data_IF_169651344346
#
_entry.id   IF_169651344346
#
_cell.length_a   1.000
_cell.length_b   1.000
_cell.length_c   1.000
_cell.angle_alpha   90.00
_cell.angle_beta   90.00
_cell.angle_gamma   90.00
#
_symmetry.space_group_name_H-M   'P 1'
#
loop_
_entity.id
_entity.type
_entity.pdbx_description
1 polymer ?
#
# COMPACT_ATOMS: atom_id res chain seq x y z
N UNK A 1 -21.38 62.43 -19.06
CA UNK A 1 -20.23 62.42 -18.62
C UNK A 1 -20.97 61.68 -17.27
N UNK A 2 -20.61 60.39 -17.55
CA UNK A 2 -20.94 59.54 -16.04
C UNK A 2 -19.81 58.76 -15.81
N UNK A 3 -18.95 58.84 -14.96
CA UNK A 3 -18.03 58.03 -14.03
C UNK A 3 -19.31 56.69 -13.93
N UNK A 4 -18.69 55.58 -14.25
CA UNK A 4 -18.73 54.22 -12.99
C UNK A 4 -18.07 53.63 -12.10
N UNK A 5 -18.40 53.44 -11.41
CA UNK A 5 -17.44 52.90 -10.39
C UNK A 5 -17.07 51.39 -10.59
N UNK A 6 -16.27 50.84 -10.49
CA UNK A 6 -15.71 49.49 -10.31
C UNK A 6 -16.20 49.00 -8.63
N UNK A 7 -17.20 48.00 -8.65
CA UNK A 7 -17.22 46.89 -7.34
C UNK A 7 -16.05 46.04 -7.10
N UNK A 8 -15.68 45.92 -5.63
CA UNK A 8 -14.81 45.48 -5.07
C UNK A 8 -15.00 43.56 -5.43
N UNK A 9 -14.18 42.62 -5.88
CA UNK A 9 -13.77 41.37 -6.54
C UNK A 9 -13.80 40.55 -4.97
N UNK A 10 -14.72 39.65 -4.38
CA UNK A 10 -14.89 38.80 -3.33
C UNK A 10 -13.99 37.96 -3.76
N UNK A 11 -12.78 37.72 -2.82
CA UNK A 11 -11.95 36.64 -2.79
C UNK A 11 -12.45 35.43 -1.75
N UNK A 12 -13.06 34.74 -2.63
CA UNK A 12 -13.18 33.25 -2.14
C UNK A 12 -11.66 32.59 -1.49
N UNK A 13 -11.68 32.29 -0.06
CA UNK A 13 -10.85 31.65 0.55
C UNK A 13 -11.14 30.50 0.70
N UNK A 14 -10.11 28.96 -1.00
CA UNK A 14 -10.82 28.17 0.09
C UNK A 14 -10.25 27.27 1.02
N UNK A 15 -11.00 26.96 2.25
CA UNK A 15 -10.65 25.91 3.40
C UNK A 15 -9.65 25.22 2.62
N UNK A 16 -9.13 24.20 3.87
CA UNK A 16 -7.92 23.41 3.54
C UNK A 16 -9.13 22.08 3.62
N UNK A 17 -8.92 20.87 2.54
CA UNK A 17 -10.05 20.03 2.22
C UNK A 17 -9.81 19.07 3.46
N UNK A 18 -11.08 18.85 3.66
CA UNK A 18 -11.77 17.97 4.81
C UNK A 18 -11.44 16.57 4.21
N UNK A 19 -10.42 15.73 5.65
CA UNK A 19 -9.99 14.70 5.77
C UNK A 19 -11.47 13.89 5.38
N UNK A 20 -12.15 12.87 4.83
CA UNK A 20 -13.28 12.10 4.82
C UNK A 20 -13.36 11.52 6.15
N UNK A 21 -14.19 11.78 6.67
CA UNK A 21 -14.43 10.72 8.26
C UNK A 21 -14.89 9.63 7.56
N UNK A 22 -13.69 8.39 8.27
CA UNK A 22 -14.04 6.94 8.45
C UNK A 22 -15.52 6.39 8.09
N UNK A 23 -16.39 7.65 9.16
CA UNK A 23 -17.72 7.38 9.55
C UNK A 23 -18.85 7.55 8.13
N UNK A 24 -18.14 8.82 7.09
CA UNK A 24 -19.13 8.40 6.13
C UNK A 24 -19.56 8.11 5.31
N UNK A 25 -18.03 7.11 5.07
CA UNK A 25 -17.67 6.04 3.78
C UNK A 25 -18.61 4.79 4.25
N UNK A 26 -19.01 4.37 5.87
CA UNK A 26 -19.48 3.56 6.51
C UNK A 26 -21.27 4.25 5.43
N UNK A 27 -21.49 5.15 6.28
CA UNK A 27 -23.10 5.28 5.56
C UNK A 27 -23.46 5.36 4.20
N UNK A 28 -22.39 5.52 3.07
CA UNK A 28 -22.56 5.04 2.06
C UNK A 28 -22.61 3.77 1.42
N UNK A 29 -21.70 2.99 1.86
CA UNK A 29 -21.64 1.46 1.58
C UNK A 29 -22.99 0.84 2.18
N UNK A 30 -23.62 1.28 3.19
CA UNK A 30 -24.92 0.76 3.77
C UNK A 30 -26.39 0.87 2.56
N UNK A 31 -26.22 1.39 1.64
CA UNK A 31 -27.24 1.06 0.35
C UNK A 31 -27.02 -0.26 -0.54
N UNK A 32 -25.84 -0.66 -0.79
CA UNK A 32 -25.95 -2.02 -1.98
C UNK A 32 -25.55 -2.83 -1.08
N UNK A 33 -26.23 -3.35 -0.46
CA UNK A 33 -25.78 -4.60 0.42
C UNK A 33 -27.54 -5.28 -0.34
N UNK A 34 -27.99 -5.55 -1.09
CA UNK A 34 -29.05 -6.61 -1.20
C UNK A 34 -28.55 -7.70 -2.35
N UNK A 35 -28.79 -8.67 -2.18
CA UNK A 35 -28.33 -10.06 -3.27
C UNK A 35 -27.41 -10.26 -3.81
N UNK A 36 -26.54 -11.45 -2.73
CA UNK A 36 -25.72 -12.96 -3.44
C UNK A 36 -26.22 -13.56 -3.03
N UNK A 37 -26.49 -15.31 -3.78
CA UNK A 37 -26.90 -16.25 -3.32
C UNK A 37 -25.37 -17.06 -2.37
N UNK A 38 -25.48 -18.26 -1.85
CA UNK A 38 -24.66 -18.90 -1.39
C UNK A 38 -23.82 -19.80 -2.54
N UNK A 39 -22.49 -19.57 -2.73
CA UNK A 39 -21.82 -20.62 -3.20
C UNK A 39 -21.10 -20.99 -2.42
N UNK A 40 -20.77 -22.44 -2.89
CA UNK A 40 -19.95 -23.02 -2.19
C UNK A 40 -18.85 -23.43 -1.16
N UNK A 41 -18.65 -23.79 -0.18
CA UNK A 41 -17.47 -23.82 0.38
C UNK A 41 -16.26 -24.44 0.01
N UNK A 42 -15.62 -23.85 -0.51
CA UNK A 42 -14.10 -24.45 -1.08
C UNK A 42 -13.23 -24.26 0.08
N UNK A 43 -12.80 -25.48 1.10
CA UNK A 43 -12.04 -25.70 2.12
C UNK A 43 -10.25 -25.33 1.59
N UNK A 44 -10.06 -24.16 1.55
CA UNK A 44 -8.55 -23.73 1.24
C UNK A 44 -7.42 -24.81 2.02
N UNK A 45 -6.34 -25.40 1.00
CA UNK A 45 -5.70 -26.72 1.68
C UNK A 45 -4.53 -25.93 1.73
N UNK A 46 -4.18 -25.41 3.21
CA UNK A 46 -3.01 -24.43 3.82
C UNK A 46 -1.44 -25.29 3.18
N UNK A 47 -1.36 -26.13 2.37
CA UNK A 47 -0.57 -27.11 2.43
C UNK A 47 0.32 -26.68 1.03
N UNK A 48 -0.16 -25.67 0.19
CA UNK A 48 0.41 -25.03 -1.28
C UNK A 48 1.11 -24.17 -1.09
N UNK A 49 1.44 -23.80 -0.34
CA UNK A 49 2.28 -22.44 0.07
C UNK A 49 3.84 -23.37 -0.14
N UNK A 50 4.76 -23.15 -1.04
CA UNK A 50 6.32 -23.63 -0.78
C UNK A 50 6.89 -22.91 0.43
N UNK A 51 7.85 -23.32 1.10
CA UNK A 51 8.66 -22.89 1.90
C UNK A 51 10.17 -23.11 1.65
N UNK A 52 11.24 -22.09 1.06
CA UNK A 52 12.86 -22.76 1.92
C UNK A 52 12.85 -21.60 2.64
N UNK A 53 13.21 -22.03 4.32
CA UNK A 53 14.19 -20.70 4.98
C UNK A 53 13.86 -20.16 6.17
N UNK A 54 12.77 -20.19 6.33
CA UNK A 54 11.96 -19.36 7.62
C UNK A 54 10.57 -20.24 7.79
N UNK A 55 10.07 -19.86 8.92
CA UNK A 55 8.88 -20.43 9.00
C UNK A 55 7.50 -19.51 8.63
N UNK A 56 6.74 -20.30 7.82
CA UNK A 56 5.77 -19.07 7.56
C UNK A 56 4.92 -18.37 8.51
N UNK A 57 4.94 -19.57 9.42
CA UNK A 57 3.87 -18.62 11.04
C UNK A 57 4.93 -17.55 11.69
N UNK A 58 6.31 -17.20 11.13
CA UNK A 58 6.50 -15.63 11.63
C UNK A 58 6.65 -14.70 10.39
N UNK A 59 6.27 -15.05 9.58
CA UNK A 59 5.98 -13.95 7.91
C UNK A 59 4.32 -13.75 7.87
N UNK A 60 3.32 -14.97 7.94
CA UNK A 60 2.48 -14.62 7.85
C UNK A 60 1.40 -14.63 9.56
N UNK A 61 0.07 -14.13 9.24
CA UNK A 61 -1.06 -14.13 9.76
C UNK A 61 -2.28 -14.45 9.06
N UNK A 62 -2.89 -14.99 9.46
CA UNK A 62 -4.02 -15.54 8.53
C UNK A 62 -5.68 -15.34 9.45
N UNK A 63 -6.09 -14.62 8.61
CA UNK A 63 -7.45 -13.89 9.11
C UNK A 63 -8.44 -14.32 8.47
N UNK A 64 -9.49 -15.50 9.10
CA UNK A 64 -10.61 -16.08 8.19
C UNK A 64 -11.31 -14.95 8.37
N UNK A 65 -11.96 -14.52 7.05
CA UNK A 65 -13.01 -13.79 6.50
C UNK A 65 -13.21 -13.84 5.25
N UNK A 66 -14.48 -13.65 4.53
CA UNK A 66 -14.73 -13.80 3.77
C UNK A 66 -15.65 -11.91 3.21
N UNK A 67 -15.34 -11.48 4.43
CA UNK A 67 -16.71 -10.21 4.08
C UNK A 67 -15.74 -8.88 4.25
N UNK A 68 -15.62 -7.96 3.47
CA UNK A 68 -15.12 -6.59 3.48
C UNK A 68 -15.31 -5.54 4.46
N UNK A 69 -15.84 -6.03 5.39
CA UNK A 69 -16.05 -5.59 6.86
C UNK A 69 -16.97 -6.10 7.55
N UNK A 70 -17.66 -5.28 8.82
CA UNK A 70 -18.30 -5.93 9.59
C UNK A 70 -17.68 -5.93 11.12
N UNK A 71 -18.35 -6.74 11.90
CA UNK A 71 -17.79 -6.89 13.72
C UNK A 71 -16.82 -7.79 13.63
N UNK A 72 -15.93 -7.57 13.81
CA UNK A 72 -15.02 -8.95 14.22
C UNK A 72 -14.79 -9.15 15.72
N UNK A 73 -14.30 -10.23 15.95
CA UNK A 73 -14.08 -10.72 17.62
C UNK A 73 -12.69 -10.33 17.90
N UNK A 74 -12.72 -9.60 19.45
CA UNK A 74 -11.94 -9.06 20.30
C UNK A 74 -10.84 -10.01 19.92
N UNK A 75 -10.54 -10.64 20.08
CA UNK A 75 -9.48 -11.55 19.53
C UNK A 75 -8.36 -11.60 18.89
N UNK A 76 -9.44 -11.58 17.50
CA UNK A 76 -9.03 -11.28 16.37
C UNK A 76 -8.42 -10.30 15.94
N UNK A 77 -8.85 -8.92 16.38
CA UNK A 77 -8.53 -7.71 16.47
C UNK A 77 -6.99 -7.36 17.19
N UNK A 78 -7.03 -7.81 18.31
CA UNK A 78 -5.69 -7.90 18.54
C UNK A 78 -4.76 -8.46 18.00
N UNK A 79 -5.29 -10.01 17.89
CA UNK A 79 -4.44 -11.09 16.74
C UNK A 79 -3.78 -10.11 15.47
N UNK A 80 -4.52 -9.36 15.22
CA UNK A 80 -4.52 -9.02 14.11
C UNK A 80 -3.31 -7.28 14.13
N UNK A 81 -3.46 -6.72 15.04
CA UNK A 81 -2.83 -5.47 15.75
C UNK A 81 -1.46 -5.94 15.89
N UNK A 82 -0.91 -7.34 16.61
CA UNK A 82 0.30 -7.25 17.40
C UNK A 82 0.86 -7.59 15.87
N UNK A 83 0.29 -8.72 14.95
CA UNK A 83 1.00 -9.71 13.95
C UNK A 83 1.52 -8.07 13.02
N UNK A 84 0.56 -7.48 12.90
CA UNK A 84 0.31 -6.53 11.88
C UNK A 84 1.80 -5.80 12.16
N UNK A 85 2.10 -4.79 13.47
CA UNK A 85 2.59 -4.15 14.06
C UNK A 85 3.94 -4.66 14.63
N UNK A 86 4.31 -6.22 14.12
CA UNK A 86 5.29 -7.05 14.67
C UNK A 86 6.18 -7.68 13.23
N UNK A 87 5.44 -6.81 12.40
CA UNK A 87 6.05 -6.66 10.45
C UNK A 87 5.47 -8.18 9.43
N UNK A 88 4.50 -8.72 9.98
CA UNK A 88 4.00 -9.82 9.49
C UNK A 88 3.22 -9.65 8.69
N UNK A 89 3.05 -10.30 7.80
CA UNK A 89 1.72 -9.94 6.50
C UNK A 89 0.25 -10.85 6.69
N UNK A 90 -0.39 -9.60 7.04
CA UNK A 90 -1.85 -10.59 7.39
C UNK A 90 -2.22 -11.11 6.38
N UNK A 91 -2.83 -12.24 6.07
CA UNK A 91 -3.49 -13.12 4.83
C UNK A 91 -4.51 -13.61 5.38
N UNK A 92 -5.45 -12.96 4.24
CA UNK A 92 -7.07 -13.21 3.95
C UNK A 92 -7.17 -14.37 2.68
N UNK A 93 -7.50 -15.69 2.87
CA UNK A 93 -6.73 -16.88 2.63
C UNK A 93 -8.53 -16.54 1.16
N UNK A 94 -9.77 -16.14 1.61
CA UNK A 94 -10.81 -16.15 1.82
C UNK A 94 -11.86 -15.13 1.30
N UNK A 95 -11.13 -13.95 1.55
CA UNK A 95 -11.47 -12.56 0.77
C UNK A 95 -11.19 -12.54 -0.53
N UNK A 96 -11.84 -12.31 -1.25
CA UNK A 96 -11.84 -12.27 -2.88
C UNK A 96 -12.93 -10.87 -2.78
N UNK A 97 -12.15 -10.23 -3.93
CA UNK A 97 -12.81 -9.13 -4.31
C UNK A 97 -13.05 -9.13 -5.63
N UNK A 98 -14.60 -9.45 -5.70
CA UNK A 98 -15.63 -10.15 -6.55
C UNK A 98 -15.99 -8.72 -7.97
N UNK A 99 -15.57 -8.58 -9.08
CA UNK A 99 -16.10 -7.76 -10.40
C UNK A 99 -17.36 -8.17 -10.76
N UNK A 100 -18.03 -7.61 -11.23
CA UNK A 100 -18.94 -7.43 -11.77
C UNK A 100 -19.27 -7.58 -13.11
N UNK A 101 -19.97 -8.82 -13.84
CA UNK A 101 -19.80 -9.18 -15.11
C UNK A 101 -19.62 -8.24 -16.27
N UNK A 102 -19.95 -7.05 -16.21
CA UNK A 102 -19.71 -5.87 -17.01
C UNK A 102 -18.56 -5.22 -16.73
N UNK A 103 -17.66 -5.44 -16.02
CA UNK A 103 -16.31 -4.93 -15.23
C UNK A 103 -15.42 -6.06 -15.85
N UNK A 104 -15.61 -7.30 -16.25
CA UNK A 104 -14.24 -8.12 -16.38
C UNK A 104 -13.41 -7.85 -17.74
N UNK A 105 -14.44 -6.90 -18.57
CA UNK A 105 -13.29 -6.43 -19.80
C UNK A 105 -12.20 -5.27 -19.24
N UNK A 106 -12.34 -5.05 -17.86
CA UNK A 106 -11.13 -4.33 -17.81
C UNK A 106 -9.51 -4.62 -16.54
N UNK A 107 -9.80 -6.15 -16.75
CA UNK A 107 -9.00 -7.59 -16.61
C UNK A 107 -8.49 -7.67 -18.23
N UNK A 108 -7.38 -6.80 -18.51
CA UNK A 108 -6.81 -6.41 -19.58
C UNK A 108 -5.37 -5.73 -19.77
N UNK A 109 -4.47 -6.25 -19.97
CA UNK A 109 -3.09 -5.19 -20.38
C UNK A 109 -3.18 -4.06 -20.92
N UNK A 110 -4.08 -4.26 -21.94
CA UNK A 110 -4.34 -2.89 -22.57
C UNK A 110 -5.08 -1.94 -22.26
N UNK A 111 -5.59 -2.15 -20.97
CA UNK A 111 -5.67 -0.88 -19.77
C UNK A 111 -5.01 0.30 -19.64
N UNK A 112 -3.36 -0.36 -19.30
CA UNK A 112 -2.34 0.58 -19.35
C UNK A 112 -1.74 1.33 -20.43
N UNK A 113 -0.78 2.43 -19.99
CA UNK A 113 -0.38 3.37 -21.30
C UNK A 113 1.22 2.42 -21.37
N UNK A 114 1.27 1.83 -21.29
CA UNK A 114 2.43 0.94 -21.63
C UNK A 114 3.73 1.94 -20.49
N UNK A 115 3.76 3.21 -20.12
CA UNK A 115 4.98 3.89 -19.83
C UNK A 115 4.70 4.17 -18.11
N UNK A 116 3.62 3.58 -17.78
CA UNK A 116 3.72 3.78 -15.92
C UNK A 116 3.54 1.86 -15.55
N UNK A 117 3.87 2.01 -13.90
CA UNK A 117 4.50 0.56 -13.84
C UNK A 117 2.71 0.03 -13.76
N UNK A 118 2.03 0.85 -13.20
CA UNK A 118 0.71 0.59 -12.58
C UNK A 118 -0.31 1.86 -13.08
N UNK A 119 -2.27 1.33 -13.08
CA UNK A 119 -2.96 2.79 -13.08
C UNK A 119 -2.84 2.51 -11.66
N UNK A 120 -3.29 4.23 -11.56
CA UNK A 120 -3.21 4.87 -10.51
C UNK A 120 -4.34 5.81 -10.06
N UNK A 121 -5.02 5.58 -9.32
CA UNK A 121 -6.43 6.78 -8.88
C UNK A 121 -5.92 7.72 -7.96
N UNK A 122 -5.88 8.79 -8.26
CA UNK A 122 -5.73 9.75 -6.55
C UNK A 122 -7.14 10.07 -5.97
N UNK A 123 -6.84 9.95 -4.84
CA UNK A 123 -8.25 10.18 -3.86
C UNK A 123 -8.74 11.43 -3.78
N UNK A 124 -7.73 12.53 -4.25
CA UNK A 124 -8.46 14.29 -3.73
C UNK A 124 -9.09 14.46 -5.32
N UNK A 125 -8.56 14.03 -6.16
CA UNK A 125 -9.22 14.74 -8.03
C UNK A 125 -9.85 13.55 -8.57
N UNK A 126 -9.97 12.39 -7.89
CA UNK A 126 -10.51 11.34 -8.95
C UNK A 126 -9.44 10.90 -10.34
N UNK A 127 -8.90 11.63 -10.42
CA UNK A 127 -8.07 11.52 -11.49
C UNK A 127 -6.97 10.51 -11.52
N UNK A 128 -7.40 9.31 -12.66
CA UNK A 128 -6.70 8.27 -13.44
C UNK A 128 -5.26 8.55 -13.72
N UNK A 129 -4.14 8.07 -13.50
CA UNK A 129 -2.99 7.85 -14.25
C UNK A 129 -2.09 6.50 -14.49
N UNK A 130 -1.89 6.48 -16.01
CA UNK A 130 -0.99 5.15 -15.92
C UNK A 130 -2.41 4.63 -16.79
N UNK A 131 -3.18 4.85 -17.72
CA UNK A 131 -3.85 3.96 -18.22
C UNK A 131 -4.49 5.16 -20.02
N UNK A 132 -4.62 3.87 -20.92
CA UNK A 132 -5.02 4.35 -22.25
C UNK A 132 -6.75 4.43 -22.44
N UNK A 133 -6.90 3.48 -21.50
CA UNK A 133 -8.73 3.33 -21.58
C UNK A 133 -9.11 4.21 -22.36
N UNK A 134 -10.49 4.05 -23.34
CA UNK A 134 -11.60 5.15 -23.55
C UNK A 134 -12.58 5.94 -22.59
N UNK A 135 -12.92 6.41 -22.33
CA UNK A 135 -13.64 6.99 -21.61
C UNK A 135 -14.61 6.72 -21.05
N UNK A 136 -15.86 5.60 -21.96
CA UNK A 136 -16.38 4.41 -20.61
C UNK A 136 -15.92 3.52 -19.75
N UNK A 137 -14.52 3.23 -20.85
CA UNK A 137 -13.52 1.70 -19.55
C UNK A 137 -13.18 2.53 -18.67
N UNK A 138 -13.02 3.92 -18.76
CA UNK A 138 -11.82 4.95 -18.31
C UNK A 138 -12.83 5.19 -16.84
N UNK A 139 -14.27 5.18 -17.09
CA UNK A 139 -15.24 5.65 -16.09
C UNK A 139 -15.31 4.52 -15.23
N UNK A 140 -15.67 2.74 -15.87
CA UNK A 140 -15.60 1.53 -15.44
C UNK A 140 -14.59 1.23 -14.77
N UNK A 141 -13.18 1.66 -14.66
CA UNK A 141 -11.92 1.52 -14.03
C UNK A 141 -11.62 2.66 -12.81
N UNK A 142 -12.28 3.46 -12.76
CA UNK A 142 -12.22 4.73 -12.26
C UNK A 142 -12.89 4.73 -11.08
N UNK A 143 -14.26 4.02 -10.81
CA UNK A 143 -15.71 3.15 -10.40
C UNK A 143 -15.07 1.80 -9.64
N UNK A 144 -14.21 0.70 -10.32
CA UNK A 144 -13.73 -0.15 -10.25
C UNK A 144 -12.75 0.23 -8.63
N UNK A 145 -11.72 0.70 -9.19
CA UNK A 145 -11.03 1.55 -7.94
C UNK A 145 -11.20 2.00 -6.92
N UNK A 146 -12.14 3.24 -7.00
CA UNK A 146 -12.99 3.52 -5.63
C UNK A 146 -13.85 2.04 -5.27
N UNK A 147 -14.45 1.61 -5.60
CA UNK A 147 -15.43 0.63 -5.09
C UNK A 147 -14.47 -0.54 -3.97
N UNK A 148 -12.96 -0.73 -4.74
CA UNK A 148 -11.87 -1.44 -4.04
C UNK A 148 -11.35 -0.79 -2.74
N UNK A 149 -10.80 1.00 -3.19
CA UNK A 149 -10.50 1.78 -2.22
C UNK A 149 -11.47 1.47 -0.64
N UNK A 150 -12.77 1.69 -1.04
CA UNK A 150 -13.82 1.75 -0.06
C UNK A 150 -13.88 0.52 0.85
N UNK A 151 -14.19 -0.74 -0.18
CA UNK A 151 -14.05 -1.60 0.41
C UNK A 151 -13.16 -2.08 1.87
N UNK A 152 -11.29 -1.78 1.39
CA UNK A 152 -10.15 -2.09 1.80
C UNK A 152 -10.35 -0.72 3.05
N UNK A 153 -11.00 0.33 2.85
CA UNK A 153 -10.98 1.44 4.03
C UNK A 153 -11.98 0.80 5.50
N UNK A 154 -12.98 0.13 4.49
CA UNK A 154 -13.87 -0.70 5.73
C UNK A 154 -13.37 -1.47 6.50
N UNK A 155 -12.74 -2.45 5.73
CA UNK A 155 -12.01 -3.77 6.28
C UNK A 155 -10.87 -3.23 7.38
N UNK A 156 -10.17 -2.24 6.94
CA UNK A 156 -9.34 -1.71 7.82
C UNK A 156 -9.69 -1.01 9.11
N UNK A 157 -10.90 -0.53 9.03
CA UNK A 157 -11.52 0.37 10.15
C UNK A 157 -11.95 -0.14 10.88
N UNK A 158 -12.78 -1.20 10.81
CA UNK A 158 -13.77 -2.89 11.27
C UNK A 158 -12.50 -3.46 12.13
N UNK A 159 -11.30 -3.75 11.60
CA UNK A 159 -10.71 -4.79 11.58
C UNK A 159 -9.65 -3.90 12.98
N UNK A 160 -9.49 -2.61 12.95
CA UNK A 160 -8.21 -1.59 13.74
C UNK A 160 -9.22 -0.67 14.07
N UNK A 161 -9.93 -0.39 14.51
CA UNK A 161 -10.97 0.84 14.87
C UNK A 161 -9.62 1.75 15.95
N UNK A 162 -8.78 1.69 16.31
CA UNK A 162 -7.74 2.58 16.95
C UNK A 162 -6.77 3.71 15.32
N UNK A 163 -6.74 2.57 14.35
CA UNK A 163 -6.45 3.17 13.47
C UNK A 163 -7.30 4.39 12.62
N UNK A 164 -8.47 3.93 12.69
CA UNK A 164 -9.90 4.74 11.99
C UNK A 164 -9.64 6.01 11.90
N UNK A 165 -9.15 7.03 13.19
CA UNK A 165 -8.80 8.05 13.87
C UNK A 165 -7.77 8.91 12.48
N UNK A 166 -6.87 8.06 12.39
CA UNK A 166 -5.53 8.70 11.36
C UNK A 166 -5.27 8.19 10.23
N UNK A 167 -6.21 7.05 9.81
CA UNK A 167 -5.93 6.62 8.57
C UNK A 167 -5.97 6.93 7.66
N UNK A 168 -5.25 8.08 6.83
CA UNK A 168 -5.65 8.54 5.69
C UNK A 168 -5.48 7.58 4.33
N UNK A 169 -6.45 8.12 3.00
CA UNK A 169 -6.34 7.19 2.29
C UNK A 169 -5.86 7.99 1.17
N UNK A 170 -4.49 7.29 0.66
CA UNK A 170 -3.63 7.73 -0.49
C UNK A 170 -4.07 6.81 -1.88
N UNK A 171 -3.03 6.41 -2.74
CA UNK A 171 -3.57 6.45 -3.95
C UNK A 171 -4.21 4.97 -4.25
N UNK A 172 -4.91 4.41 -4.79
CA UNK A 172 -5.34 3.11 -5.03
C UNK A 172 -4.70 2.77 -6.68
N UNK A 173 -4.36 1.79 -6.51
CA UNK A 173 -3.34 1.01 -7.95
C UNK A 173 -4.43 -0.07 -8.29
N UNK A 174 -3.97 -0.34 -9.32
CA UNK A 174 -4.33 -1.55 -10.35
C UNK A 174 -3.27 -1.78 -10.93
N UNK A 175 -2.87 -3.07 -11.28
CA UNK A 175 -1.41 -3.64 -12.01
C UNK A 175 -2.21 -5.08 -12.97
N UNK A 176 -2.80 -4.01 -14.04
CA UNK A 176 -3.03 -5.32 -15.38
C UNK A 176 -1.94 -5.82 -16.12
N UNK A 177 -0.70 -5.83 -15.74
CA UNK A 177 0.56 -6.30 -16.49
C UNK A 177 1.15 -7.05 -15.60
N UNK A 178 1.71 -8.51 -16.19
CA UNK A 178 2.82 -9.42 -15.53
C UNK A 178 3.94 -8.87 -15.00
N UNK A 179 4.18 -8.83 -13.88
CA UNK A 179 5.68 -8.54 -13.34
C UNK A 179 6.67 -9.39 -13.93
N UNK A 180 6.67 -10.78 -13.85
CA UNK A 180 7.67 -11.17 -14.72
C UNK A 180 8.14 -10.98 -15.86
N UNK A 181 9.38 -11.19 -16.43
CA UNK A 181 9.80 -10.31 -18.03
C UNK A 181 9.94 -9.37 -18.22
N UNK A 182 9.35 -8.17 -16.99
CA UNK A 182 9.72 -6.86 -16.94
C UNK A 182 11.36 -6.64 -16.63
N UNK A 183 11.90 -5.51 -17.93
CA UNK A 183 12.87 -5.01 -17.46
C UNK A 183 12.53 -3.56 -16.66
N UNK A 184 13.55 -3.20 -15.71
CA UNK A 184 13.37 -2.32 -15.07
C UNK A 184 14.68 -1.62 -14.51
N UNK A 185 15.26 -0.22 -14.31
CA UNK A 185 16.74 -0.13 -13.60
C UNK A 185 16.21 -0.35 -12.02
N UNK A 186 17.45 -1.04 -11.74
CA UNK A 186 16.77 -1.37 -9.88
C UNK A 186 16.45 -0.57 -9.34
N UNK A 187 16.54 0.46 -8.98
CA UNK A 187 15.56 1.44 -8.49
C UNK A 187 14.56 1.59 -8.70
N UNK A 188 13.77 1.09 -10.09
CA UNK A 188 12.38 0.88 -10.32
C UNK A 188 11.77 -0.51 -10.37
N UNK A 189 13.07 -1.59 -9.93
CA UNK A 189 12.25 -2.88 -9.93
C UNK A 189 12.06 -3.53 -8.62
N UNK A 190 10.70 -3.80 -8.68
CA UNK A 190 10.05 -4.47 -7.54
C UNK A 190 9.90 -5.86 -7.30
N UNK A 191 10.78 -6.08 -8.36
CA UNK A 191 11.42 -7.96 -8.15
C UNK A 191 12.51 -7.95 -6.96
N UNK A 192 13.59 -6.90 -6.79
CA UNK A 192 14.21 -6.47 -5.80
C UNK A 192 13.90 -6.09 -4.80
N UNK A 193 14.17 -7.01 -3.47
CA UNK A 193 13.92 -6.65 -1.57
C UNK A 193 14.06 -5.44 -1.62
N UNK A 194 13.22 -5.14 -1.16
CA UNK A 194 13.15 -3.53 -0.24
C UNK A 194 11.79 -3.37 0.74
N UNK A 195 12.13 -2.31 1.40
CA UNK A 195 10.90 -1.47 1.56
C UNK A 195 10.45 -0.34 1.05
N UNK A 196 9.43 -0.10 1.26
CA UNK A 196 8.63 1.59 0.94
C UNK A 196 9.37 2.32 1.12
N UNK A 197 9.86 3.21 0.45
CA UNK A 197 10.12 4.64 0.38
C UNK A 197 9.86 6.13 -0.78
N UNK A 198 9.12 6.12 -0.24
CA UNK A 198 8.50 7.68 -1.64
C UNK A 198 9.55 8.43 -2.17
N UNK A 199 9.99 8.51 -2.98
CA UNK A 199 10.83 9.88 -3.72
C UNK A 199 10.70 10.93 -3.20
N UNK A 200 9.28 10.90 -3.85
CA UNK A 200 8.51 12.01 -4.19
C UNK A 200 7.30 12.49 -3.04
N UNK A 201 6.89 11.84 -2.22
CA UNK A 201 5.98 11.97 -1.37
C UNK A 201 6.58 11.70 0.19
N UNK A 202 7.19 12.58 0.71
CA UNK A 202 7.64 12.29 2.00
C UNK A 202 6.65 12.29 3.34
N UNK A 203 6.69 10.79 3.90
CA UNK A 203 6.02 10.35 5.05
C UNK A 203 6.13 11.34 6.35
N UNK A 204 7.13 11.27 6.73
CA UNK A 204 7.87 12.53 7.58
C UNK A 204 7.32 11.27 9.02
N UNK A 205 7.65 9.85 9.00
CA UNK A 205 7.55 8.83 9.44
C UNK A 205 6.15 8.37 9.83
N UNK A 206 5.30 8.91 9.06
CA UNK A 206 4.00 7.58 9.10
C UNK A 206 4.38 6.78 8.40
N UNK A 207 3.75 5.96 8.53
CA UNK A 207 3.35 4.63 8.48
C UNK A 207 2.88 4.47 6.82
N UNK A 208 3.21 2.98 5.95
CA UNK A 208 2.70 2.80 5.05
C UNK A 208 2.21 1.28 4.94
N UNK A 209 0.99 1.83 5.15
CA UNK A 209 -0.04 0.39 5.31
C UNK A 209 -0.79 0.32 3.59
N UNK A 210 -0.53 -1.03 3.16
CA UNK A 210 -1.35 -1.55 2.13
C UNK A 210 -1.67 -2.90 2.31
N UNK A 211 -3.15 -2.39 1.37
CA UNK A 211 -4.03 -3.99 1.06
C UNK A 211 -3.97 -3.85 -0.15
N UNK A 212 -3.85 -5.34 -0.56
CA UNK A 212 -3.62 -5.83 -1.97
C UNK A 212 -5.06 -7.06 -2.01
N UNK A 213 -5.51 -7.12 -3.24
CA UNK A 213 -6.12 -8.23 -3.45
C UNK A 213 -5.60 -8.65 -4.84
N UNK A 214 -5.51 -10.04 -4.77
CA UNK A 214 -5.16 -10.23 -6.35
C UNK A 214 -6.62 -11.20 -6.64
N UNK A 215 -6.76 -10.36 -8.25
CA UNK A 215 -8.14 -10.38 -8.92
C UNK A 215 -8.06 -11.28 -10.23
N UNK A 216 -6.80 -12.24 -10.37
CA UNK A 216 -6.70 -12.59 -11.44
C UNK A 216 -7.67 -13.96 -12.07
N UNK A 217 -8.21 -13.65 -13.38
CA UNK A 217 -9.57 -14.46 -13.80
C UNK A 217 -8.73 -15.89 -13.98
N UNK A 218 -7.79 -16.04 -14.22
CA UNK A 218 -7.14 -17.30 -14.82
C UNK A 218 -6.60 -18.56 -13.41
N UNK A 219 -7.10 -17.46 -12.25
CA UNK A 219 -6.40 -18.50 -10.92
C UNK A 219 -4.99 -18.72 -10.94
N UNK A 220 -4.49 -17.63 -11.62
CA UNK A 220 -2.64 -17.56 -11.13
C UNK A 220 -2.15 -16.57 -10.01
N UNK A 221 -1.66 -16.90 -9.50
CA UNK A 221 -1.02 -16.52 -7.81
C UNK A 221 -0.56 -15.44 -7.93
N UNK A 222 -0.10 -14.52 -7.46
CA UNK A 222 0.59 -13.31 -7.13
C UNK A 222 1.67 -13.88 -6.54
N UNK A 223 3.14 -13.78 -6.64
CA UNK A 223 4.39 -14.42 -6.21
C UNK A 223 5.47 -13.22 -5.28
N UNK A 224 5.48 -13.25 -3.81
CA UNK A 224 5.70 -12.42 -3.90
C UNK A 224 7.43 -13.00 -2.91
N UNK A 225 8.40 -12.44 -2.22
CA UNK A 225 9.29 -12.71 -1.58
C UNK A 225 9.57 -11.63 -0.28
N UNK A 226 9.60 -12.03 1.06
CA UNK A 226 9.72 -11.54 2.05
C UNK A 226 11.04 -11.66 2.98
N UNK A 227 11.56 -10.86 3.00
CA UNK A 227 13.00 -10.85 3.37
C UNK A 227 12.89 -11.08 5.17
N UNK A 228 14.32 -10.35 5.85
CA UNK A 228 14.42 -10.59 7.41
C UNK A 228 13.34 -9.59 7.81
N UNK A 229 13.42 -9.42 9.47
CA UNK A 229 12.96 -8.25 9.88
C UNK A 229 13.66 -6.90 9.88
N UNK A 230 13.00 -5.84 9.94
CA UNK A 230 13.34 -4.54 9.44
C UNK A 230 14.90 -4.03 9.93
N UNK A 231 14.42 -4.56 11.41
CA UNK A 231 15.69 -4.19 12.79
C UNK A 231 16.87 -4.73 11.70
N UNK A 232 16.80 -5.91 11.70
CA UNK A 232 17.89 -6.67 10.92
C UNK A 232 18.68 -5.98 9.65
N UNK A 233 17.75 -5.84 8.60
CA UNK A 233 17.65 -4.81 7.70
C UNK A 233 18.93 -3.55 7.96
N UNK A 234 18.23 -3.13 8.75
CA UNK A 234 18.48 -1.69 8.92
C UNK A 234 19.82 -2.11 9.61
N UNK A 235 20.33 -2.19 10.43
CA UNK A 235 21.42 -3.06 10.59
C UNK A 235 22.97 -3.64 9.92
N UNK A 236 22.21 -4.24 9.32
CA UNK A 236 23.05 -4.15 8.18
C UNK A 236 23.46 -2.93 7.13
N UNK A 237 22.69 -2.22 6.97
CA UNK A 237 22.74 -1.04 5.74
C UNK A 237 23.29 -0.05 6.23
N UNK A 238 22.73 0.56 7.84
CA UNK A 238 22.94 1.72 8.81
C UNK A 238 24.52 2.10 8.22
N UNK A 239 25.19 1.43 8.86
CA UNK A 239 27.04 1.60 8.71
C UNK A 239 27.55 2.18 7.65
N UNK A 240 27.11 1.35 6.68
CA UNK A 240 27.51 1.61 5.51
C UNK A 240 26.81 3.43 4.50
N UNK A 241 25.94 3.63 5.82
CA UNK A 241 25.62 4.84 4.81
C UNK A 241 25.32 6.17 5.33
N UNK A 242 26.49 7.19 5.11
CA UNK A 242 27.30 8.28 5.46
C UNK A 242 26.14 9.57 5.98
N UNK A 243 26.69 10.24 6.49
CA UNK A 243 25.51 11.33 6.85
C UNK A 243 25.04 11.93 6.18
N UNK A 244 23.67 12.28 5.17
CA UNK A 244 23.23 13.43 4.96
C UNK A 244 23.52 14.55 4.95
N UNK A 245 23.68 15.07 3.28
CA UNK A 245 24.32 15.84 3.27
C UNK A 245 23.14 17.45 3.72
N UNK A 246 23.60 18.39 4.10
CA UNK A 246 22.82 19.62 4.49
C UNK A 246 22.13 20.13 3.72
N UNK A 247 21.52 20.47 3.65
CA UNK A 247 20.36 21.80 2.44
C UNK A 247 20.02 20.71 1.58
N UNK A 248 20.30 19.83 1.07
CA UNK A 248 20.38 18.88 0.10
C UNK A 248 17.79 18.51 0.18
N UNK A 249 17.89 17.95 1.09
CA UNK A 249 15.84 18.38 1.34
C UNK A 249 15.20 19.68 1.35
N UNK A 250 16.06 20.60 1.59
CA UNK A 250 15.45 22.00 1.52
C UNK A 250 15.26 22.24 -0.55
N UNK A 251 16.72 22.06 -0.80
CA UNK A 251 16.44 22.43 -2.46
C UNK A 251 15.50 21.56 -3.34
N UNK A 252 15.79 20.16 -2.82
CA UNK A 252 14.45 19.36 -3.91
C UNK A 252 13.08 19.78 -3.57
N UNK A 253 13.00 20.41 -2.38
CA UNK A 253 11.58 20.65 -2.10
C UNK A 253 11.05 22.54 -2.92
N UNK A 254 12.54 23.08 -2.72
CA UNK A 254 11.66 24.19 -3.07
C UNK A 254 12.04 24.31 -4.98
N UNK A 255 13.15 23.46 -5.79
CA UNK A 255 12.32 23.26 -6.98
C UNK A 255 11.56 22.31 -7.69
N UNK A 256 10.89 22.16 -6.30
CA UNK A 256 9.38 21.48 -6.70
C UNK A 256 9.41 19.73 -7.09
N UNK A 257 10.59 18.83 -7.00
CA UNK A 257 10.80 17.76 -6.71
C UNK A 257 10.33 16.88 -6.18
N UNK A 258 10.21 17.29 -4.60
CA UNK A 258 9.05 16.86 -3.46
C UNK A 258 7.97 17.20 -3.23
N UNK A 259 7.13 17.05 -3.14
CA UNK A 259 5.62 17.56 -2.82
C UNK A 259 5.67 18.56 -0.76
N UNK A 260 6.67 18.03 -0.51
CA UNK A 260 7.01 18.46 0.56
C UNK A 260 8.56 18.61 0.89
N UNK A 261 9.27 18.78 2.48
CA UNK A 261 10.50 18.78 2.37
C UNK A 261 10.47 17.76 2.98
N UNK A 262 11.33 16.99 2.81
CA UNK A 262 12.00 15.48 3.53
C UNK A 262 12.46 15.24 4.67
N UNK A 263 11.94 14.94 5.66
CA UNK A 263 12.57 14.96 7.29
C UNK A 263 14.00 13.74 7.05
N UNK A 264 14.33 14.09 8.34
CA UNK A 264 15.40 12.90 8.05
C UNK A 264 15.21 11.85 8.05
N UNK A 265 14.40 10.97 8.65
CA UNK A 265 13.72 9.67 8.35
C UNK A 265 13.30 9.42 7.17
N UNK A 266 12.96 10.24 6.15
CA UNK A 266 12.56 10.43 4.83
C UNK A 266 13.53 9.84 4.01
N UNK A 267 14.70 10.84 4.67
CA UNK A 267 16.01 10.71 3.72
C UNK A 267 17.24 9.01 4.05
N UNK A 268 16.96 9.00 4.89
CA UNK A 268 17.64 7.55 5.62
C UNK A 268 16.78 6.34 5.16
N UNK A 269 15.49 6.55 5.35
CA UNK A 269 14.79 5.20 4.36
C UNK A 269 14.90 5.15 3.01
N UNK A 270 15.01 6.18 2.29
CA UNK A 270 14.86 5.97 0.87
C UNK A 270 16.33 5.75 0.34
N UNK A 271 17.60 5.94 1.18
CA UNK A 271 19.02 5.57 1.22
C UNK A 271 18.85 4.14 1.58
N UNK A 272 18.26 3.18 2.38
CA UNK A 272 18.36 2.10 3.05
C UNK A 272 17.36 1.86 1.79
N UNK A 273 16.35 1.59 1.04
CA UNK A 273 16.01 1.44 -0.16
C UNK A 273 16.67 0.93 -0.82
N UNK A 274 17.16 2.19 -1.64
CA UNK A 274 18.38 2.53 -2.96
C UNK A 274 19.86 1.70 -2.30
N UNK A 275 20.03 1.33 -1.37
CA UNK A 275 21.18 0.52 -1.09
C UNK A 275 20.78 -0.84 -0.95
N UNK A 276 19.65 -1.66 -0.38
CA UNK A 276 19.40 -2.55 -1.08
C UNK A 276 19.21 -2.73 -2.13
N UNK A 277 18.61 -2.18 -2.95
CA UNK A 277 18.12 -2.77 -4.57
C UNK A 277 19.39 -2.83 -5.05
N UNK A 278 20.70 -1.73 -5.27
CA UNK A 278 21.69 -1.61 -5.54
C UNK A 278 22.61 -2.92 -5.10
N UNK A 279 22.52 -3.38 -4.05
CA UNK A 279 23.23 -4.61 -3.54
C UNK A 279 23.12 -6.36 -4.17
N UNK A 280 23.98 -6.33 -5.28
CA UNK A 280 23.63 -7.57 -6.15
C UNK A 280 23.56 -8.88 -4.55
N UNK A 281 25.07 -8.41 -3.46
CA UNK A 281 25.07 -9.58 -3.06
C UNK A 281 24.22 -10.26 -1.66
N UNK A 282 23.31 -8.54 -1.60
CA UNK A 282 22.11 -8.94 -1.09
C UNK A 282 20.81 -9.53 -1.62
N UNK A 283 20.84 -8.89 -2.44
CA UNK A 283 19.88 -9.74 -3.28
C UNK A 283 19.45 -11.25 -3.79
N UNK A 284 20.71 -11.46 -3.41
CA UNK A 284 21.20 -13.31 -4.00
C UNK A 284 21.47 -13.81 -2.45
N UNK A 285 21.62 -13.37 -1.56
CA UNK A 285 21.77 -13.79 -0.38
C UNK A 285 21.31 -13.98 0.84
N UNK A 286 20.62 -12.54 0.76
CA UNK A 286 19.53 -12.28 2.17
C UNK A 286 17.77 -13.31 2.36
N UNK A 287 17.90 -13.62 3.73
CA UNK A 287 17.16 -14.74 4.50
C UNK A 287 16.09 -14.23 3.63
N UNK A 288 15.15 -15.19 3.11
CA UNK A 288 13.94 -14.37 2.30
C UNK A 288 12.71 -15.81 1.93
N UNK A 289 11.63 -15.67 2.42
CA UNK A 289 10.34 -16.76 1.99
C UNK A 289 9.81 -16.09 0.62
N UNK A 290 9.37 -17.26 -0.02
CA UNK A 290 8.54 -17.10 -0.93
C UNK A 290 6.96 -17.25 -0.53
N UNK A 291 5.74 -16.51 -0.70
CA UNK A 291 4.91 -16.57 -0.50
C UNK A 291 4.11 -16.46 -2.21
N UNK A 292 3.16 -17.52 -2.04
CA UNK A 292 1.88 -17.71 -3.00
C UNK A 292 0.96 -17.36 -2.81
N UNK A 293 -0.03 -15.82 -3.32
CA UNK A 293 -1.02 -15.21 -2.91
C UNK A 293 -2.04 -15.94 -3.89
N UNK A 294 -3.01 -16.75 -4.03
CA UNK A 294 -3.92 -17.26 -4.61
C UNK A 294 -4.86 -16.47 -5.42
N UNK A 295 -5.25 -16.37 -6.30
CA UNK A 295 -6.38 -15.85 -7.33
C UNK A 295 -7.61 -15.45 -6.06
N UNK A 296 -7.89 -14.64 -5.92
CA UNK A 296 -9.48 -14.77 -5.08
C UNK A 296 -9.12 -14.23 -3.33
N UNK A 297 -7.66 -14.08 -3.37
CA UNK A 297 -7.31 -13.73 -1.96
C UNK A 297 -7.14 -12.34 -1.84
N UNK A 298 -7.00 -11.72 -0.21
CA UNK A 298 -6.24 -10.33 -0.40
C UNK A 298 -5.36 -10.93 1.01
N UNK A 299 -4.50 -9.81 1.08
CA UNK A 299 -3.21 -9.36 2.59
C UNK A 299 -2.85 -7.83 2.41
N UNK A 300 -2.74 -8.01 3.65
CA UNK A 300 -2.43 -6.02 4.49
C UNK A 300 -0.81 -6.15 5.09
N UNK A 301 -0.05 -5.81 4.74
CA UNK A 301 0.73 -5.21 5.42
C UNK A 301 1.75 -3.51 5.67
N UNK A 302 2.53 -3.52 6.42
CA UNK A 302 3.27 -2.43 6.54
C UNK A 302 4.56 -2.61 5.99
N UNK A 303 4.50 -1.58 4.63
CA UNK A 303 5.11 -1.81 3.20
C UNK A 303 6.58 -1.03 3.68
N UNK A 304 6.64 0.25 4.59
CA UNK A 304 7.62 0.57 4.85
C UNK A 304 8.45 -0.18 5.87
N UNK A 305 7.68 -1.62 6.46
CA UNK A 305 8.77 -2.25 7.44
C UNK A 305 8.81 -3.65 6.93
N UNK A 306 8.01 -4.27 6.16
CA UNK A 306 8.07 -5.98 5.44
C UNK A 306 8.63 -5.43 4.47
N UNK A 307 9.70 -5.83 4.32
CA UNK A 307 11.09 -6.32 3.03
C UNK A 307 10.63 -7.49 2.24
N UNK A 308 10.17 -6.60 1.10
CA UNK A 308 9.31 -7.37 0.29
C UNK A 308 9.57 -7.31 -1.47
N UNK A 309 9.23 -7.92 -2.05
CA UNK A 309 9.93 -8.66 -3.98
C UNK A 309 8.34 -8.76 -4.61
N UNK A 310 8.22 -8.33 -5.59
CA UNK A 310 6.85 -8.93 -5.83
C UNK A 310 7.15 -9.57 -7.37
N UNK A 311 7.38 -10.95 -7.65
CA UNK A 311 8.14 -11.87 -8.84
C UNK A 311 7.45 -12.09 -9.77
N UNK A 312 6.14 -12.23 -9.70
CA UNK A 312 5.15 -12.51 -10.69
C UNK A 312 3.63 -11.96 -10.61
N UNK A 313 2.92 -12.13 -10.92
CA UNK A 313 1.14 -11.78 -11.47
C UNK A 313 1.04 -10.67 -11.94
N UNK A 314 -0.37 -10.75 -11.96
CA UNK A 314 -1.07 -9.98 -13.00
C UNK A 314 -2.31 -9.41 -12.29
N UNK A 315 -2.70 -8.68 -12.71
CA UNK A 315 -4.14 -8.44 -12.00
C UNK A 315 -4.48 -8.29 -10.46
N UNK A 316 -3.81 -7.67 -10.13
CA UNK A 316 -3.83 -7.20 -8.57
C UNK A 316 -4.63 -6.02 -8.14
N UNK A 317 -5.10 -5.66 -7.27
CA UNK A 317 -5.85 -4.14 -6.63
C UNK A 317 -4.94 -4.44 -5.68
N UNK A 318 -4.79 -2.80 -4.87
CA UNK A 318 -3.58 -1.82 -4.09
C UNK A 318 -4.52 -0.62 -3.81
N UNK A 319 -4.51 -1.02 -2.01
CA UNK A 319 -4.83 0.29 -1.42
C UNK A 319 -3.67 0.50 -0.75
N UNK A 320 -2.97 2.35 -1.05
CA UNK A 320 -2.19 2.62 -0.03
C UNK A 320 -3.31 3.65 0.90
N UNK A 321 -2.57 3.43 2.59
CA UNK A 321 -3.03 4.54 3.18
C UNK A 321 -1.98 4.77 3.90
N UNK A 322 -1.85 5.83 4.65
CA UNK A 322 -0.82 6.66 5.43
C UNK A 322 -1.29 6.38 6.69
N UNK A 323 -1.05 5.87 7.99
CA UNK A 323 -1.12 6.21 9.37
C UNK A 323 -0.48 6.72 10.37
N UNK A 324 -0.89 7.40 11.43
CA UNK A 324 0.34 8.21 12.30
C UNK A 324 0.57 7.17 13.12
N UNK A 325 2.18 7.50 13.81
CA UNK A 325 2.42 6.22 14.57
C UNK A 325 2.11 6.12 15.67
N UNK A 326 1.26 7.48 16.39
CA UNK A 326 0.70 7.48 17.71
C UNK A 326 -0.51 6.82 17.87
N UNK A 327 -0.75 5.98 16.33
CA UNK A 327 -2.21 5.17 16.79
C UNK A 327 -1.64 3.77 16.60
N UNK A 328 -0.32 3.57 16.39
CA UNK A 328 -0.36 1.66 16.67
C UNK A 328 -0.79 1.74 18.07
N UNK A 329 -0.30 0.32 18.61
CA UNK A 329 -0.49 -0.38 19.94
C UNK A 329 0.78 -0.19 20.64
N UNK A 330 1.59 0.17 19.86
CA UNK A 330 2.90 0.13 19.94
C UNK A 330 4.21 0.53 19.10
N UNK A 331 4.50 1.91 19.24
CA UNK A 331 4.51 2.82 18.27
C UNK A 331 6.01 2.58 18.35
N UNK A 332 6.87 1.84 19.43
CA UNK A 332 8.24 1.30 18.99
C UNK A 332 8.45 0.50 18.63
N UNK A 333 7.92 -0.29 17.47
CA UNK A 333 7.89 -0.88 16.42
C UNK A 333 8.30 -0.22 14.89
N UNK A 334 7.59 0.71 14.99
CA UNK A 334 8.01 1.75 13.77
C UNK A 334 9.18 1.71 13.53
N UNK A 335 9.43 1.95 11.95
CA UNK A 335 10.43 2.20 11.08
C UNK A 335 11.15 3.35 11.68
N UNK A 336 10.20 4.80 11.74
CA UNK A 336 10.77 5.75 12.73
C UNK A 336 11.30 5.39 14.28
N UNK A 337 10.72 4.89 15.20
CA UNK A 337 11.46 4.66 16.68
C UNK A 337 12.51 3.51 16.25
N UNK A 338 12.56 2.39 15.59
CA UNK A 338 13.75 1.83 15.08
C UNK A 338 14.71 2.53 15.12
N UNK A 339 14.80 3.29 13.74
CA UNK A 339 15.48 4.18 13.25
C UNK A 339 16.36 5.29 14.54
N UNK A 340 15.40 6.25 14.77
CA UNK A 340 15.95 6.95 16.04
C UNK A 340 16.74 6.12 17.30
N UNK A 341 16.06 4.91 17.67
CA UNK A 341 17.34 3.97 18.50
C UNK A 341 18.47 4.11 18.32
N UNK A 342 18.43 3.29 16.92
CA UNK A 342 19.48 2.95 16.12
C UNK A 342 20.62 3.94 16.23
N UNK A 343 20.13 5.16 15.57
CA UNK A 343 20.57 6.46 15.62
C UNK A 343 21.29 7.07 16.49
N UNK A 344 20.15 7.08 17.75
CA UNK A 344 20.64 8.57 18.60
C UNK A 344 20.32 9.61 18.51
N UNK A 345 18.77 9.56 17.60
CA UNK A 345 18.78 11.09 17.10
C UNK A 345 17.13 10.91 16.47
N UNK A 346 16.82 12.20 17.36
CA UNK A 346 15.19 12.43 16.57
C UNK A 346 15.65 12.71 14.74
N UNK A 347 14.69 11.91 14.24
CA UNK A 347 14.55 12.08 13.08
C UNK A 347 13.25 12.32 12.03
N UNK A 348 12.08 12.65 12.93
CA UNK A 348 11.18 13.74 12.24
C UNK A 348 11.25 15.19 12.40
#
# INVERSE_FOLDING_TARGET
MERRAAGPLAIHSRAPGAALDCRESAIRACRLSAFLPLASRSHYNAHSIVTRGFALSATLEIIETNRWGGSFPEAVKSRAVDALEHGKILFFPNLAFELAENRRCLLSPAMADGRAKNISLDPATGTLRGTQAADRERLQLQALMEDFAIAATRLVCDLFPRYAATLERARTSYRPIEIAGRLYSPLKDDTLLHVDAFPSTPTRGRRILRFFSNINPSGKPRIWRVGEPFQDFAQKFLPSLGRPVAGVAWLLAAVGVTKRRRSAYDQLMLRLHNRAKRSVSYQQSAPQVEIAFPARSSWLCYTDQVLHAAMAGQYALEQTFYLDVASMADPARSPVQVLERMTERQLR
#
